data_IF_877968045601
#
_entry.id   IF_877968045601
#
_cell.length_a   1.000
_cell.length_b   1.000
_cell.length_c   1.000
_cell.angle_alpha   90.00
_cell.angle_beta   90.00
_cell.angle_gamma   90.00
#
_symmetry.space_group_name_H-M   'P 1'
#
loop_
_entity.id
_entity.type
_entity.pdbx_description
1 polymer ?
#
# COMPACT_ATOMS: atom_id res chain seq x y z
N UNK A 1 -47.39 -21.14 -24.56
CA UNK A 1 -46.73 -22.07 -23.24
C UNK A 1 -45.35 -22.13 -23.96
N UNK A 2 -44.86 -22.38 -25.34
CA UNK A 2 -43.25 -22.58 -25.47
C UNK A 2 -42.40 -21.60 -24.69
N UNK A 3 -43.03 -20.33 -24.85
CA UNK A 3 -42.08 -19.05 -24.49
C UNK A 3 -42.30 -18.52 -23.29
N UNK A 4 -43.41 -19.43 -22.03
CA UNK A 4 -43.09 -19.21 -21.03
C UNK A 4 -42.21 -19.65 -20.32
N UNK A 5 -41.68 -21.31 -20.57
CA UNK A 5 -40.47 -21.67 -20.09
C UNK A 5 -39.26 -20.99 -21.05
N UNK A 6 -39.47 -20.41 -21.69
CA UNK A 6 -38.27 -19.88 -22.09
C UNK A 6 -38.18 -18.75 -21.52
N UNK A 7 -38.79 -17.85 -20.96
CA UNK A 7 -39.19 -16.63 -19.98
C UNK A 7 -38.12 -16.42 -18.70
N UNK A 8 -38.79 -18.13 -18.17
CA UNK A 8 -38.31 -18.36 -16.91
C UNK A 8 -37.10 -18.95 -16.95
N UNK A 9 -36.62 -19.89 -17.70
CA UNK A 9 -35.12 -19.80 -17.73
C UNK A 9 -34.36 -18.84 -18.04
N UNK A 10 -34.58 -17.60 -19.03
CA UNK A 10 -34.02 -16.55 -19.16
C UNK A 10 -34.18 -15.59 -17.42
N UNK A 11 -34.89 -15.70 -16.78
CA UNK A 11 -34.91 -14.65 -15.94
C UNK A 11 -34.50 -15.50 -14.74
N UNK A 12 -34.41 -16.57 -14.67
CA UNK A 12 -33.39 -17.36 -13.51
C UNK A 12 -32.25 -17.21 -14.17
N UNK A 13 -31.60 -17.54 -15.00
CA UNK A 13 -30.01 -17.20 -15.81
C UNK A 13 -29.66 -15.48 -15.32
N UNK A 14 -30.60 -14.38 -15.84
CA UNK A 14 -30.57 -13.25 -15.31
C UNK A 14 -29.91 -13.08 -13.55
N UNK A 15 -30.66 -13.92 -13.06
CA UNK A 15 -30.78 -13.73 -11.56
C UNK A 15 -29.61 -14.47 -11.47
N UNK A 16 -29.24 -15.91 -11.90
CA UNK A 16 -27.63 -16.31 -11.48
C UNK A 16 -26.69 -15.12 -11.78
N UNK A 17 -26.43 -15.27 -12.80
CA UNK A 17 -25.70 -14.46 -13.48
C UNK A 17 -25.33 -13.12 -12.83
N UNK A 18 -26.09 -12.54 -12.19
CA UNK A 18 -26.20 -11.05 -11.54
C UNK A 18 -25.93 -11.29 -9.92
N UNK A 19 -25.36 -12.86 -9.57
CA UNK A 19 -25.08 -13.03 -8.30
C UNK A 19 -23.34 -13.32 -8.38
N UNK A 20 -22.51 -13.00 -8.99
CA UNK A 20 -21.61 -12.41 -8.66
C UNK A 20 -20.72 -11.29 -8.87
N UNK A 21 -21.37 -10.55 -8.58
CA UNK A 21 -20.91 -8.72 -7.82
C UNK A 21 -21.45 -8.24 -6.55
N UNK A 22 -21.20 -9.10 -5.59
CA UNK A 22 -20.32 -7.91 -4.06
C UNK A 22 -19.41 -8.49 -3.34
N UNK A 23 -17.73 -7.78 -4.18
CA UNK A 23 -16.82 -7.98 -3.10
C UNK A 23 -17.19 -6.71 -1.98
N UNK A 24 -17.64 -7.88 -0.56
CA UNK A 24 -17.54 -6.70 0.66
C UNK A 24 -16.31 -6.17 0.96
N UNK A 25 -15.15 -5.38 0.21
CA UNK A 25 -14.88 -4.69 0.78
C UNK A 25 -15.49 -3.42 1.74
N UNK A 26 -16.10 -3.41 2.69
CA UNK A 26 -16.67 -2.69 3.42
C UNK A 26 -16.35 -2.82 5.12
N UNK A 27 -15.44 -2.98 5.33
CA UNK A 27 -14.72 -1.99 6.90
C UNK A 27 -14.37 -3.25 7.45
N UNK A 28 -12.63 -3.02 7.77
CA UNK A 28 -12.76 -4.16 8.97
C UNK A 28 -14.27 -3.91 9.94
N UNK A 29 -14.52 -5.23 10.72
CA UNK A 29 -15.35 -5.13 11.74
C UNK A 29 -14.46 -4.61 13.00
N UNK A 30 -14.36 -3.93 13.58
CA UNK A 30 -13.96 -4.27 14.64
C UNK A 30 -15.19 -3.98 15.52
N UNK A 31 -15.80 -5.57 15.74
CA UNK A 31 -16.79 -5.24 17.17
C UNK A 31 -16.44 -6.31 18.07
N UNK A 32 -16.20 -5.40 19.38
CA UNK A 32 -16.55 -6.14 20.33
C UNK A 32 -14.62 -7.02 20.66
N UNK A 33 -13.96 -5.86 20.56
CA UNK A 33 -12.97 -5.67 22.07
C UNK A 33 -13.26 -6.05 23.72
N UNK A 34 -13.56 -6.90 23.63
CA UNK A 34 -13.63 -7.68 25.13
C UNK A 34 -12.61 -9.26 25.02
N UNK A 35 -12.19 -9.19 23.98
CA UNK A 35 -11.32 -10.08 24.11
C UNK A 35 -10.15 -9.57 23.36
N UNK A 36 -9.83 -8.79 23.05
CA UNK A 36 -8.70 -8.01 21.88
C UNK A 36 -7.83 -6.98 21.92
N UNK A 37 -8.01 -6.45 23.19
CA UNK A 37 -6.87 -5.50 23.28
C UNK A 37 -5.54 -5.04 22.90
N UNK A 38 -4.86 -6.47 22.47
CA UNK A 38 -3.93 -6.92 22.15
C UNK A 38 -3.28 -7.34 21.14
N UNK A 39 -4.20 -7.03 20.07
CA UNK A 39 -4.25 -7.50 18.57
C UNK A 39 -3.79 -6.64 17.93
N UNK A 40 -4.82 -4.63 18.62
CA UNK A 40 -4.34 -4.08 17.12
C UNK A 40 -3.76 -3.28 17.84
N UNK A 41 -2.80 -3.78 18.77
CA UNK A 41 -1.01 -3.25 18.84
C UNK A 41 -0.60 -4.01 18.02
N UNK A 42 -0.62 -5.20 17.16
CA UNK A 42 0.09 -6.32 17.16
C UNK A 42 -0.08 -6.25 15.05
N UNK A 43 -0.99 -5.65 14.47
CA UNK A 43 -1.53 -5.27 13.17
C UNK A 43 -0.93 -3.78 12.96
N UNK A 44 -1.03 -3.18 14.34
CA UNK A 44 -0.34 -1.37 13.98
C UNK A 44 1.21 -1.70 13.94
N UNK A 45 1.83 -2.46 14.77
CA UNK A 45 3.01 -3.24 15.27
C UNK A 45 3.35 -4.05 13.98
N UNK A 46 2.60 -4.37 13.05
CA UNK A 46 3.33 -4.94 11.97
C UNK A 46 3.91 -4.47 11.05
N UNK A 47 5.06 -3.82 11.26
CA UNK A 47 6.23 -3.72 10.45
C UNK A 47 6.50 -2.21 9.56
N UNK A 48 5.33 -1.51 9.72
CA UNK A 48 5.55 -0.11 9.51
C UNK A 48 6.02 0.41 10.21
N UNK A 49 7.26 0.41 11.16
CA UNK A 49 7.52 1.10 12.28
C UNK A 49 8.09 2.77 11.14
N UNK A 50 7.09 3.66 10.93
CA UNK A 50 7.62 4.77 10.64
C UNK A 50 8.68 5.03 10.80
N UNK A 51 10.04 4.92 10.70
CA UNK A 51 11.41 5.33 10.65
C UNK A 51 11.17 6.50 11.70
N UNK A 52 11.22 6.12 13.59
CA UNK A 52 11.22 7.81 13.97
C UNK A 52 12.23 8.17 13.20
N UNK A 53 12.02 9.34 12.93
CA UNK A 53 12.35 10.03 11.80
C UNK A 53 13.94 10.41 12.14
N UNK A 54 14.47 9.31 11.37
CA UNK A 54 16.50 9.07 11.72
C UNK A 54 17.02 10.38 11.21
N UNK A 55 16.67 10.41 9.90
CA UNK A 55 17.24 11.87 9.22
C UNK A 55 16.36 12.96 9.08
N UNK A 56 17.38 13.68 9.14
CA UNK A 56 16.20 15.62 9.09
C UNK A 56 16.69 15.96 8.00
N UNK A 57 16.01 16.67 7.30
CA UNK A 57 16.66 17.57 5.63
C UNK A 57 18.38 18.38 6.30
N UNK A 58 19.16 18.44 6.23
CA UNK A 58 20.27 19.27 6.65
C UNK A 58 20.79 19.79 6.01
N UNK A 59 20.77 19.90 4.75
CA UNK A 59 20.90 19.93 3.55
C UNK A 59 21.77 19.53 2.47
N UNK A 60 21.80 17.96 2.89
CA UNK A 60 22.36 16.74 2.15
C UNK A 60 21.87 16.72 0.42
N UNK A 61 22.45 17.00 -0.34
CA UNK A 61 22.07 16.69 -1.67
C UNK A 61 22.17 15.36 -2.37
N UNK A 62 23.80 14.72 -2.25
CA UNK A 62 24.05 14.07 -3.25
C UNK A 62 24.26 12.99 -2.47
N UNK A 63 24.78 11.76 -3.18
CA UNK A 63 25.02 10.22 -3.05
C UNK A 63 26.21 10.36 -1.99
N UNK A 64 27.01 10.99 -2.28
CA UNK A 64 28.12 10.41 -1.61
C UNK A 64 27.98 11.13 -0.40
N UNK A 65 26.85 11.95 0.06
CA UNK A 65 26.42 12.53 1.52
C UNK A 65 25.93 11.12 2.63
N UNK A 66 24.99 10.11 1.44
CA UNK A 66 24.43 9.00 2.18
C UNK A 66 25.04 8.27 2.99
N UNK A 67 25.28 7.27 3.98
CA UNK A 67 25.59 6.52 4.33
C UNK A 67 24.90 5.10 4.43
N UNK A 68 23.70 5.16 3.81
CA UNK A 68 22.92 4.18 3.89
C UNK A 68 21.64 4.71 2.64
N UNK A 69 21.22 3.15 1.68
CA UNK A 69 20.14 3.20 0.89
C UNK A 69 18.81 3.97 1.45
N UNK A 70 18.81 3.11 2.86
CA UNK A 70 17.29 3.72 3.13
C UNK A 70 17.22 5.07 3.89
N UNK A 71 18.43 5.96 3.95
CA UNK A 71 18.77 7.21 4.36
C UNK A 71 18.53 8.04 2.71
N UNK A 72 19.14 7.53 1.46
CA UNK A 72 19.62 8.02 -0.16
C UNK A 72 17.59 8.08 -0.14
N UNK A 73 17.07 6.71 -0.08
CA UNK A 73 15.27 7.36 -0.45
C UNK A 73 14.30 8.33 0.21
N UNK A 74 14.98 7.94 1.94
CA UNK A 74 14.54 9.40 2.64
C UNK A 74 14.54 10.68 1.97
N UNK A 75 16.24 10.81 1.58
CA UNK A 75 16.53 12.35 1.26
C UNK A 75 15.36 12.49 -0.19
N UNK A 76 15.20 11.63 -0.89
CA UNK A 76 14.79 11.82 -1.88
C UNK A 76 13.21 11.84 -2.33
N UNK A 77 12.61 11.32 -0.85
CA UNK A 77 11.00 11.19 -1.13
C UNK A 77 11.02 12.75 0.00
N UNK A 78 11.60 13.00 0.70
CA UNK A 78 11.23 14.12 1.96
C UNK A 78 11.72 15.16 1.98
N UNK A 79 13.20 15.57 1.02
CA UNK A 79 13.42 16.62 1.18
C UNK A 79 14.00 17.25 -0.39
N UNK A 80 13.05 18.39 -0.60
CA UNK A 80 13.04 19.09 -1.98
C UNK A 80 14.20 19.48 -2.41
N UNK A 81 15.64 19.61 -2.40
CA UNK A 81 16.87 19.82 -2.50
C UNK A 81 17.35 18.73 -2.79
N UNK A 82 17.02 17.29 -2.76
CA UNK A 82 17.69 16.52 -2.63
C UNK A 82 17.96 16.24 -4.64
N UNK A 83 19.10 15.63 -4.66
CA UNK A 83 19.68 15.32 -5.91
C UNK A 83 20.36 14.03 -6.29
N UNK A 84 19.59 12.91 -6.15
CA UNK A 84 20.64 11.68 -5.65
C UNK A 84 19.73 10.92 -6.74
N UNK A 85 18.36 10.84 -7.49
CA UNK A 85 18.07 10.60 -8.65
C UNK A 85 18.32 11.34 -9.51
N UNK A 86 19.23 10.78 -10.18
CA UNK A 86 19.68 11.21 -11.41
C UNK A 86 18.90 10.94 -12.80
N UNK A 87 18.49 9.73 -13.21
CA UNK A 87 17.57 9.25 -14.41
C UNK A 87 15.74 9.46 -13.77
N UNK A 88 15.57 9.67 -12.86
CA UNK A 88 14.49 9.83 -12.18
C UNK A 88 13.10 8.93 -12.09
N UNK A 89 13.79 7.57 -11.93
CA UNK A 89 12.83 6.05 -12.05
C UNK A 89 12.41 6.04 -10.20
N UNK A 90 13.28 6.96 -9.10
CA UNK A 90 12.65 6.73 -7.85
C UNK A 90 13.33 5.96 -6.92
N UNK A 91 14.76 5.49 -7.77
CA UNK A 91 15.45 4.78 -6.97
C UNK A 91 17.29 5.76 -6.88
N UNK A 92 17.17 5.93 -6.01
CA UNK A 92 18.49 7.23 -5.46
C UNK A 92 19.67 6.45 -5.19
N UNK A 93 20.74 6.62 -5.75
CA UNK A 93 21.99 6.34 -5.45
C UNK A 93 22.35 5.10 -6.20
N UNK A 94 21.62 4.67 -7.41
CA UNK A 94 22.08 2.85 -7.14
C UNK A 94 23.65 2.66 -7.66
N UNK A 95 24.19 3.45 -8.29
CA UNK A 95 25.81 3.64 -8.17
C UNK A 95 26.23 3.14 -6.93
N UNK A 96 26.10 3.82 -5.82
CA UNK A 96 26.75 3.99 -4.82
C UNK A 96 26.20 2.71 -3.84
N UNK A 97 24.88 2.26 -3.92
CA UNK A 97 24.67 0.79 -3.16
C UNK A 97 24.45 -0.17 -3.77
N UNK A 98 24.29 -0.22 -5.25
CA UNK A 98 23.87 -1.61 -6.08
C UNK A 98 22.89 -1.97 -6.43
N UNK A 99 21.73 -0.83 -6.55
CA UNK A 99 20.67 -1.40 -6.91
C UNK A 99 20.47 -1.34 -8.11
#
# INVERSE_FOLDING_TARGET
>A
MKYVLVFLVIFAAIKYLKQSDEPQIAQPVIDKINVIEQVETDLISSGYSQPKSLYECDGREYCSQMNSYEEAVFFNTYCPEAKMDGDGDGIPCERQFGR
#
